data_IF_528421645686
#
_entry.id   IF_528421645686
#
_cell.length_a   1.000
_cell.length_b   1.000
_cell.length_c   1.000
_cell.angle_alpha   90.00
_cell.angle_beta   90.00
_cell.angle_gamma   90.00
#
_symmetry.space_group_name_H-M   'P 1'
#
loop_
_entity.id
_entity.type
_entity.pdbx_description
1 polymer ?
#
# COMPACT_ATOMS: atom_id res chain seq x y z
N UNK A 1 40.48 -41.18 -1.95
CA UNK A 1 40.41 -40.36 -0.70
C UNK A 1 38.52 -40.50 -0.60
N UNK A 2 37.78 -40.69 -1.76
CA UNK A 2 36.22 -40.14 -2.25
C UNK A 2 35.25 -41.95 -1.52
N UNK A 3 36.60 -43.09 -2.03
CA UNK A 3 35.97 -43.82 -1.59
C UNK A 3 35.70 -44.38 -0.21
N UNK A 4 36.94 -43.91 0.21
CA UNK A 4 37.14 -43.98 2.23
C UNK A 4 36.12 -43.85 2.72
N UNK A 5 35.84 -42.22 2.17
CA UNK A 5 34.66 -41.35 2.61
C UNK A 5 33.47 -42.04 2.75
N UNK A 6 33.23 -42.47 1.95
CA UNK A 6 31.92 -43.33 1.83
C UNK A 6 31.79 -45.00 2.37
N UNK A 7 32.59 -45.43 3.02
CA UNK A 7 32.92 -46.56 3.76
C UNK A 7 32.57 -46.37 5.24
N UNK A 8 33.19 -45.11 5.75
CA UNK A 8 33.38 -44.60 7.23
C UNK A 8 31.74 -44.24 7.32
N UNK A 9 31.22 -43.44 5.89
CA UNK A 9 29.88 -42.83 6.59
C UNK A 9 28.90 -43.95 6.98
N UNK A 10 29.26 -45.26 6.08
CA UNK A 10 28.20 -46.55 6.36
C UNK A 10 28.50 -47.11 7.41
N UNK A 11 29.51 -47.24 7.81
CA UNK A 11 30.16 -47.93 9.04
C UNK A 11 29.48 -47.21 10.42
N UNK A 12 29.08 -46.13 10.47
CA UNK A 12 29.27 -44.81 11.30
C UNK A 12 26.75 -45.13 11.30
N UNK A 13 26.76 -45.16 9.94
CA UNK A 13 25.17 -45.44 10.22
C UNK A 13 24.78 -46.56 10.24
N UNK A 14 25.45 -47.91 10.51
CA UNK A 14 25.34 -49.56 10.59
C UNK A 14 25.41 -49.33 12.23
N UNK A 15 26.13 -48.53 12.96
CA UNK A 15 26.46 -48.54 14.45
C UNK A 15 25.25 -48.11 14.84
N UNK A 16 25.39 -47.00 14.20
CA UNK A 16 23.43 -46.10 15.08
C UNK A 16 22.46 -46.74 14.89
N UNK A 17 22.18 -47.48 13.50
CA UNK A 17 21.13 -48.21 13.49
C UNK A 17 21.06 -49.56 14.63
N UNK A 18 22.24 -49.96 14.94
CA UNK A 18 22.23 -51.16 15.64
C UNK A 18 22.07 -50.78 16.82
N UNK A 19 22.01 -49.87 17.77
CA UNK A 19 21.89 -48.82 18.60
C UNK A 19 20.94 -48.67 19.14
N UNK A 20 19.87 -48.23 18.17
CA UNK A 20 18.68 -47.64 17.74
C UNK A 20 17.58 -48.71 17.96
N UNK A 21 18.43 -49.88 17.40
CA UNK A 21 17.58 -51.05 16.90
C UNK A 21 17.25 -52.29 18.46
N UNK A 22 18.73 -51.94 19.50
CA UNK A 22 18.95 -52.43 20.67
C UNK A 22 18.16 -51.59 21.65
N UNK A 23 17.74 -50.17 21.54
CA UNK A 23 16.86 -50.00 22.85
C UNK A 23 16.02 -49.29 22.04
N UNK A 24 14.51 -49.95 21.49
CA UNK A 24 13.84 -48.93 21.02
C UNK A 24 13.01 -48.20 21.66
N UNK A 25 12.59 -48.89 23.12
CA UNK A 25 12.03 -47.52 23.65
C UNK A 25 12.34 -46.27 23.82
N UNK A 26 13.30 -46.09 24.22
CA UNK A 26 14.41 -45.36 24.08
C UNK A 26 14.32 -44.45 23.42
N UNK A 27 14.67 -45.01 22.07
CA UNK A 27 14.68 -44.22 20.64
C UNK A 27 13.39 -43.68 20.39
N UNK A 28 12.23 -44.25 20.88
CA UNK A 28 10.41 -43.91 20.33
C UNK A 28 10.64 -42.64 21.77
N UNK A 29 11.59 -42.79 22.90
CA UNK A 29 11.35 -41.79 24.16
C UNK A 29 11.98 -40.54 23.42
N UNK A 30 13.36 -40.28 23.02
CA UNK A 30 13.95 -39.48 22.29
C UNK A 30 13.18 -38.73 20.83
N UNK A 31 12.46 -39.54 20.62
CA UNK A 31 11.95 -38.68 18.68
C UNK A 31 10.49 -38.03 19.58
N UNK A 32 10.07 -38.35 20.48
CA UNK A 32 8.67 -37.62 20.99
C UNK A 32 9.34 -36.45 21.33
N UNK A 33 10.99 -36.76 22.60
CA UNK A 33 10.68 -35.53 23.18
C UNK A 33 11.01 -34.46 22.21
N UNK A 34 12.22 -35.06 21.22
CA UNK A 34 12.67 -34.14 20.14
C UNK A 34 11.18 -33.32 19.23
N UNK A 35 10.18 -33.86 18.78
CA UNK A 35 9.22 -33.31 18.03
C UNK A 35 8.46 -32.43 19.50
N UNK A 36 8.38 -32.56 20.71
CA UNK A 36 7.74 -32.04 21.55
C UNK A 36 8.62 -30.65 21.62
N UNK A 37 9.92 -30.86 21.40
CA UNK A 37 10.69 -29.22 21.52
C UNK A 37 10.50 -28.81 20.31
N UNK A 38 10.54 -29.31 19.22
CA UNK A 38 10.49 -28.64 17.86
C UNK A 38 8.92 -28.21 17.98
N UNK A 39 7.88 -28.48 18.86
CA UNK A 39 7.08 -27.38 18.75
C UNK A 39 7.05 -26.35 19.32
N UNK A 40 7.83 -26.04 20.08
CA UNK A 40 8.13 -24.82 20.94
C UNK A 40 8.97 -23.36 19.93
N UNK A 41 9.73 -23.58 19.26
CA UNK A 41 10.02 -23.36 17.95
C UNK A 41 8.93 -22.50 16.77
N UNK A 42 8.26 -23.77 16.44
CA UNK A 42 6.85 -23.57 15.73
C UNK A 42 6.16 -22.45 16.26
N UNK A 43 5.42 -22.23 17.71
CA UNK A 43 4.88 -21.44 17.56
C UNK A 43 5.30 -20.08 18.04
N UNK A 44 6.78 -19.89 17.73
CA UNK A 44 7.31 -18.49 17.73
C UNK A 44 7.98 -18.38 16.51
N UNK A 45 8.28 -19.12 15.26
CA UNK A 45 8.03 -18.69 14.24
C UNK A 45 6.70 -17.61 13.53
N UNK A 46 7.66 -16.20 13.59
CA UNK A 46 6.38 -15.36 12.65
C UNK A 46 5.61 -15.65 11.46
N UNK A 47 4.82 -15.32 10.56
CA UNK A 47 4.13 -15.54 9.49
C UNK A 47 3.85 -14.22 8.45
N UNK A 48 4.91 -14.19 7.58
CA UNK A 48 5.21 -13.42 6.10
C UNK A 48 4.22 -14.52 5.32
N UNK A 49 3.54 -13.81 4.07
CA UNK A 49 3.05 -14.00 2.66
C UNK A 49 4.24 -14.09 1.91
N UNK A 50 5.28 -13.24 1.94
CA UNK A 50 6.08 -13.48 0.47
C UNK A 50 7.56 -12.94 1.57
N UNK A 51 8.36 -13.21 1.26
CA UNK A 51 9.75 -12.80 2.07
C UNK A 51 9.86 -11.45 1.16
N UNK A 52 10.98 -10.55 1.77
CA UNK A 52 11.19 -9.91 1.35
C UNK A 52 11.97 -9.70 -0.04
N UNK A 53 11.07 -9.09 -1.18
CA UNK A 53 12.45 -9.28 -2.42
C UNK A 53 12.81 -7.94 -2.33
N UNK A 54 14.34 -8.45 -2.84
CA UNK A 54 15.08 -6.86 -3.18
C UNK A 54 15.20 -6.96 -4.78
N UNK A 55 14.77 -5.77 -5.12
CA UNK A 55 14.36 -5.69 -6.63
C UNK A 55 15.45 -4.80 -7.65
N UNK A 56 16.23 -4.63 -6.47
CA UNK A 56 17.73 -3.60 -6.61
C UNK A 56 17.31 -2.08 -6.91
N UNK A 57 16.20 -1.89 -6.91
CA UNK A 57 15.64 -0.67 -7.27
C UNK A 57 14.16 0.06 -5.79
N UNK A 58 14.32 1.42 -5.20
CA UNK A 58 13.14 1.68 -4.43
C UNK A 58 12.35 2.28 -4.72
N UNK A 59 10.81 2.60 -4.35
CA UNK A 59 10.18 3.22 -4.12
C UNK A 59 9.99 4.00 -3.01
N UNK A 60 9.78 5.38 -3.11
CA UNK A 60 9.60 5.99 -1.68
C UNK A 60 7.83 6.31 -2.38
N UNK A 61 6.78 6.60 -1.36
CA UNK A 61 5.68 7.39 -2.14
C UNK A 61 5.13 7.75 -0.83
N UNK A 62 5.84 9.02 -0.25
CA UNK A 62 5.47 9.94 0.92
C UNK A 62 3.79 10.25 0.63
N UNK A 63 3.30 10.66 1.66
CA UNK A 63 1.93 11.41 1.94
C UNK A 63 2.11 12.70 2.15
N UNK A 64 1.28 13.62 1.56
CA UNK A 64 1.15 14.98 2.29
C UNK A 64 -0.21 15.37 2.82
N UNK A 65 -0.18 16.34 3.70
CA UNK A 65 -1.63 16.85 3.93
C UNK A 65 -2.27 17.15 2.57
N UNK A 66 -4.24 17.17 2.52
CA UNK A 66 -4.72 17.54 1.43
C UNK A 66 -4.86 19.15 1.53
N UNK A 67 -4.83 19.45 0.45
CA UNK A 67 -4.86 21.15 -0.23
C UNK A 67 -3.06 21.66 -0.75
N UNK A 68 -2.50 20.40 -0.92
CA UNK A 68 -1.17 21.20 -1.25
C UNK A 68 -1.48 21.56 -2.98
N UNK A 69 -0.63 22.96 -3.25
CA UNK A 69 -0.88 23.52 -4.97
C UNK A 69 -0.02 22.43 -5.18
N UNK A 70 0.19 22.65 -6.45
CA UNK A 70 0.84 22.01 -7.66
C UNK A 70 2.50 22.31 -7.57
N UNK A 71 2.31 24.04 -7.68
CA UNK A 71 3.94 24.74 -7.26
C UNK A 71 4.44 24.09 -5.95
N UNK A 72 3.82 24.26 -4.48
CA UNK A 72 4.62 23.53 -3.14
C UNK A 72 4.96 21.78 -3.78
N UNK A 73 4.09 21.18 -4.27
CA UNK A 73 3.89 19.73 -4.43
C UNK A 73 5.78 19.54 -5.56
N UNK A 74 5.70 20.66 -6.72
CA UNK A 74 6.67 20.15 -7.46
C UNK A 74 7.99 21.15 -6.29
N UNK A 75 7.72 22.27 -5.69
CA UNK A 75 9.21 22.43 -4.74
C UNK A 75 9.41 20.77 -3.68
N UNK A 76 8.32 20.17 -2.93
CA UNK A 76 8.68 19.44 -2.01
C UNK A 76 9.20 18.02 -2.71
N UNK A 77 8.74 17.80 -3.75
CA UNK A 77 9.29 16.55 -4.82
C UNK A 77 10.89 16.63 -5.04
N UNK A 78 11.24 18.15 -5.79
CA UNK A 78 12.24 18.37 -5.34
C UNK A 78 13.35 18.44 -4.50
N UNK A 79 12.74 19.10 -3.77
CA UNK A 79 13.78 18.92 -2.35
C UNK A 79 13.66 17.44 -1.56
N UNK A 80 12.55 16.69 -1.70
CA UNK A 80 13.27 15.16 -1.61
C UNK A 80 14.00 14.42 -2.35
N UNK A 81 13.22 14.36 -3.32
CA UNK A 81 14.51 14.30 -4.79
C UNK A 81 15.79 14.41 -4.61
N UNK A 82 16.69 16.04 -3.82
CA UNK A 82 18.09 16.15 -4.09
C UNK A 82 18.55 15.36 -2.98
N UNK A 83 17.75 15.41 -1.52
CA UNK A 83 17.93 14.61 -0.32
C UNK A 83 18.40 13.48 -0.73
N UNK A 84 17.70 12.58 -1.66
CA UNK A 84 17.72 11.27 -1.72
C UNK A 84 18.70 11.01 -2.60
N UNK A 85 19.18 11.99 -3.57
CA UNK A 85 20.27 12.02 -4.23
C UNK A 85 21.63 11.88 -3.67
N UNK A 86 21.55 12.75 -2.48
CA UNK A 86 23.18 12.40 -2.09
C UNK A 86 23.43 11.32 -1.43
N UNK A 87 22.63 10.51 -0.72
CA UNK A 87 23.09 8.79 -0.87
C UNK A 87 24.02 8.69 -1.81
N UNK A 88 25.34 7.71 -1.29
CA UNK A 88 26.29 7.84 -2.15
C UNK A 88 25.67 6.63 -2.89
N UNK A 89 25.25 5.55 -2.53
CA UNK A 89 24.64 4.81 -3.59
C UNK A 89 23.54 4.37 -4.26
N UNK A 90 22.99 5.95 -4.53
CA UNK A 90 21.75 6.34 -5.47
C UNK A 90 22.53 6.91 -6.99
N UNK A 91 22.07 6.16 -7.25
CA UNK A 91 22.48 6.39 -9.32
C UNK A 91 21.46 7.44 -9.88
N UNK A 92 20.30 7.07 -9.80
CA UNK A 92 19.38 7.57 -10.20
C UNK A 92 17.91 8.46 -9.29
N UNK A 93 17.70 9.06 -9.57
CA UNK A 93 16.20 9.55 -8.95
C UNK A 93 15.04 10.21 -10.09
N UNK A 94 14.18 9.36 -10.25
CA UNK A 94 13.03 10.30 -10.91
C UNK A 94 11.66 10.12 -9.96
N UNK A 95 11.16 11.27 -9.60
CA UNK A 95 9.50 11.42 -9.13
C UNK A 95 8.71 11.97 -9.84
N UNK A 96 7.41 11.62 -9.69
CA UNK A 96 6.16 12.24 -9.97
C UNK A 96 5.40 12.76 -8.43
N UNK A 97 4.39 13.30 -9.15
CA UNK A 97 3.28 14.02 -7.78
C UNK A 97 2.38 14.45 -8.56
N UNK A 98 1.26 13.75 -8.26
CA UNK A 98 -0.01 13.65 -8.57
C UNK A 98 -0.16 12.50 -9.26
N UNK A 99 -1.35 12.77 -9.94
CA UNK A 99 -2.06 11.44 -11.57
C UNK A 99 -1.38 11.80 -13.20
N UNK A 100 -0.97 10.57 -13.26
CA UNK A 100 -0.90 10.59 -14.70
C UNK A 100 -2.42 10.24 -15.32
N UNK A 101 -2.47 10.53 -16.85
CA UNK A 101 -3.07 10.73 -17.86
C UNK A 101 -3.62 9.30 -18.09
N UNK A 102 -4.08 8.14 -17.41
CA UNK A 102 -4.31 7.27 -17.05
C UNK A 102 -5.91 6.64 -16.12
N UNK A 103 -5.95 5.11 -16.71
CA UNK A 103 -7.43 4.80 -15.90
C UNK A 103 -7.14 4.22 -14.47
N UNK A 104 -5.70 3.82 -14.43
CA UNK A 104 -4.98 2.89 -13.42
C UNK A 104 -4.14 3.99 -12.91
N UNK A 105 -4.03 4.40 -12.70
CA UNK A 105 -3.72 5.64 -11.39
C UNK A 105 -4.20 6.77 -10.95
N UNK A 106 -4.81 6.81 -9.31
CA UNK A 106 -5.73 7.09 -8.80
C UNK A 106 -4.84 8.10 -7.70
N UNK A 107 -3.72 8.21 -8.22
CA UNK A 107 -2.91 9.36 -7.08
C UNK A 107 -3.40 10.56 -7.04
N UNK A 108 -3.89 11.47 -5.94
CA UNK A 108 -3.87 12.54 -5.65
C UNK A 108 -2.95 13.41 -5.48
N UNK A 109 -2.79 14.70 -5.78
CA UNK A 109 -1.80 15.80 -6.16
C UNK A 109 -0.25 15.74 -4.20
N UNK A 110 -1.35 15.73 -3.58
CA UNK A 110 -0.41 15.02 -2.27
C UNK A 110 -0.01 13.92 -1.80
N UNK A 111 0.03 12.96 -2.73
CA UNK A 111 0.83 11.85 -3.42
C UNK A 111 1.68 12.08 -4.30
N UNK A 112 3.01 11.31 -3.45
CA UNK A 112 4.31 11.20 -4.40
C UNK A 112 4.71 9.95 -4.74
N UNK A 113 5.09 9.51 -5.86
CA UNK A 113 5.81 7.96 -6.09
C UNK A 113 7.67 8.77 -6.79
N UNK A 114 8.46 8.64 -5.81
CA UNK A 114 10.07 8.47 -6.45
C UNK A 114 10.46 7.23 -7.19
N UNK A 115 10.81 7.11 -7.76
CA UNK A 115 11.69 5.98 -8.05
C UNK A 115 12.83 6.14 -7.88
N UNK A 116 13.70 4.71 -7.23
CA UNK A 116 15.41 5.31 -6.90
C UNK A 116 15.93 4.26 -7.44
N UNK A 117 16.71 4.62 -8.30
CA UNK A 117 17.57 3.59 -8.80
C UNK A 117 18.96 3.37 -7.94
N UNK A 118 19.30 1.96 -7.35
CA UNK A 118 20.96 1.94 -6.77
C UNK A 118 21.91 1.51 -7.66
N UNK A 119 22.83 2.55 -7.41
CA UNK A 119 24.33 1.55 -8.15
C UNK A 119 24.37 0.45 -8.15
N UNK A 120 25.23 -0.82 -8.86
CA UNK A 120 25.28 -2.09 -8.60
C UNK A 120 26.20 -2.22 -7.19
N UNK A 121 25.81 -3.65 -6.43
CA UNK A 121 26.28 -3.63 -5.20
C UNK A 121 28.09 -3.38 -4.95
N UNK A 122 28.63 -3.83 -5.64
CA UNK A 122 29.83 -3.79 -5.68
C UNK A 122 30.70 -2.71 -5.54
N UNK A 123 29.32 -1.45 -5.76
CA UNK A 123 30.07 0.19 -5.95
C UNK A 123 29.42 0.69 -4.18
N UNK A 124 28.85 -0.39 -3.56
CA UNK A 124 28.14 -0.17 -1.90
C UNK A 124 29.43 0.26 -1.20
N UNK A 125 28.82 1.38 0.15
CA UNK A 125 29.58 1.17 1.45
C UNK A 125 29.69 0.18 1.90
N UNK A 126 31.05 -0.46 1.88
CA UNK A 126 31.18 -2.00 2.81
C UNK A 126 29.97 -1.47 3.98
N UNK A 127 30.18 -3.07 4.26
CA UNK A 127 28.91 -3.49 4.90
C UNK A 127 26.93 -2.86 4.81
N UNK A 128 26.93 -2.25 3.91
CA UNK A 128 25.75 -1.12 3.69
C UNK A 128 24.70 -2.20 3.11
N UNK A 129 23.60 -2.64 3.72
CA UNK A 129 22.47 -3.35 3.15
C UNK A 129 21.10 -2.07 3.23
N UNK A 130 20.24 -3.36 2.05
CA UNK A 130 19.33 -2.54 1.26
C UNK A 130 17.95 -1.98 2.76
N UNK A 131 18.22 -2.63 3.72
CA UNK A 131 17.03 -2.15 5.53
C UNK A 131 18.34 -0.78 5.39
N UNK A 132 19.72 -0.80 5.71
CA UNK A 132 20.26 0.31 6.14
C UNK A 132 20.07 1.17 5.20
N UNK A 133 19.91 1.35 3.97
CA UNK A 133 19.76 2.56 3.10
C UNK A 133 18.39 3.07 3.57
N UNK A 134 17.33 2.43 3.69
CA UNK A 134 16.10 2.62 4.00
C UNK A 134 16.41 3.69 4.93
N UNK A 135 16.39 2.81 6.03
CA UNK A 135 16.76 3.76 7.64
C UNK A 135 18.09 4.92 7.18
N UNK A 136 18.90 4.72 6.54
CA UNK A 136 19.35 6.21 6.18
C UNK A 136 18.88 7.40 5.56
N UNK A 137 17.96 6.74 4.22
CA UNK A 137 17.09 7.80 3.58
C UNK A 137 16.03 8.17 4.40
N UNK A 138 15.37 7.35 5.00
CA UNK A 138 14.10 7.58 5.91
C UNK A 138 14.57 8.64 7.23
N UNK A 139 15.90 8.87 7.45
CA UNK A 139 16.76 9.86 8.41
C UNK A 139 16.75 10.70 7.80
N UNK A 140 17.04 10.67 6.38
CA UNK A 140 17.80 12.25 5.59
C UNK A 140 16.45 12.62 5.35
N UNK A 141 15.43 12.38 4.59
CA UNK A 141 13.85 12.60 4.19
C UNK A 141 13.21 12.97 5.64
N UNK A 142 13.45 14.17 6.10
CA UNK A 142 12.21 14.13 7.39
C UNK A 142 12.31 15.27 7.03
N UNK A 143 10.84 15.53 6.04
CA UNK A 143 9.93 17.11 5.89
C UNK A 143 9.25 17.04 6.68
N UNK A 144 8.84 17.98 7.26
CA UNK A 144 7.63 18.45 7.97
C UNK A 144 6.08 18.46 7.71
N UNK A 145 5.12 17.56 7.83
CA UNK A 145 4.19 17.65 6.99
C UNK A 145 4.05 15.97 5.87
N UNK A 146 4.82 15.36 5.53
CA UNK A 146 5.19 14.36 4.87
C UNK A 146 5.20 13.40 5.74
N UNK A 147 4.21 12.09 5.54
CA UNK A 147 4.79 10.41 6.01
C UNK A 147 5.76 9.53 5.12
N UNK A 148 6.72 9.32 5.39
CA UNK A 148 6.90 8.57 4.59
C UNK A 148 6.95 6.95 4.04
N UNK A 149 6.62 6.52 3.60
CA UNK A 149 6.48 4.97 2.74
C UNK A 149 7.85 4.36 1.91
N UNK A 150 8.62 3.19 2.47
CA UNK A 150 9.68 2.73 1.50
C UNK A 150 9.50 1.72 1.10
N UNK A 151 9.21 1.25 -0.08
CA UNK A 151 8.62 0.22 -1.04
C UNK A 151 9.39 -0.56 -2.18
N UNK A 152 9.52 -1.87 -2.58
CA UNK A 152 10.02 -2.43 -3.63
C UNK A 152 8.97 -1.34 -4.83
N UNK A 153 9.40 -1.41 -5.95
CA UNK A 153 8.26 -0.66 -6.71
C UNK A 153 7.49 -1.84 -7.30
N UNK A 154 8.24 -2.94 -7.99
CA UNK A 154 7.26 -3.92 -8.56
C UNK A 154 5.66 -4.60 -7.81
N UNK A 155 6.59 -5.23 -6.47
CA UNK A 155 5.66 -5.87 -5.45
C UNK A 155 4.30 -4.57 -5.26
N UNK A 156 4.60 -2.87 -5.22
CA UNK A 156 3.90 -2.10 -4.41
C UNK A 156 3.24 -2.22 -5.73
N UNK A 157 3.32 -1.98 -6.55
CA UNK A 157 2.00 -2.10 -7.79
C UNK A 157 1.27 -3.30 -7.79
N UNK A 158 1.52 -4.18 -7.67
CA UNK A 158 1.12 -5.71 -7.75
C UNK A 158 -0.04 -5.37 -6.32
N UNK A 159 0.46 -5.42 -5.30
CA UNK A 159 -0.07 -4.90 -3.85
C UNK A 159 -1.14 -3.88 -3.78
N UNK A 160 -0.78 -2.64 -4.41
CA UNK A 160 -2.26 -1.70 -4.81
C UNK A 160 -2.96 -2.00 -6.23
N UNK A 161 -2.93 -2.29 -6.76
CA UNK A 161 -3.76 -3.36 -7.61
C UNK A 161 -4.99 -4.03 -7.14
N UNK A 162 -4.03 -5.00 -6.45
CA UNK A 162 -4.85 -5.96 -5.94
C UNK A 162 -6.03 -5.71 -4.58
N UNK A 163 -5.27 -4.25 -3.61
CA UNK A 163 -5.66 -4.67 -2.48
C UNK A 163 -6.11 -2.55 -2.24
N UNK A 164 -5.76 -2.00 -2.79
CA UNK A 164 -5.70 -0.81 -3.46
C UNK A 164 -4.76 0.04 -2.07
N UNK A 165 -4.21 -0.52 -1.21
CA UNK A 165 -3.09 -0.45 0.05
C UNK A 165 -1.67 -0.36 -0.59
N UNK A 166 -1.16 0.67 -0.53
CA UNK A 166 0.76 1.04 -0.82
C UNK A 166 1.20 1.03 0.59
N UNK A 167 1.23 0.07 1.48
CA UNK A 167 1.18 -0.15 2.75
C UNK A 167 1.66 -1.38 2.80
N UNK A 168 2.31 -2.45 3.87
CA UNK A 168 2.36 -3.76 3.71
C UNK A 168 0.85 -4.12 4.81
N UNK A 169 0.50 -3.14 5.22
CA UNK A 169 -0.96 -3.24 6.20
C UNK A 169 -1.83 -2.15 6.01
N UNK A 170 -3.12 -2.09 5.52
CA UNK A 170 -4.28 -0.90 5.48
C UNK A 170 -5.76 -1.74 6.55
N UNK A 171 -5.95 -0.53 7.09
CA UNK A 171 -6.92 -0.63 7.97
C UNK A 171 -7.98 0.45 6.82
N UNK A 172 -8.78 -0.41 6.41
CA UNK A 172 -10.12 0.05 6.08
C UNK A 172 -11.44 0.37 6.61
N UNK A 173 -11.65 1.36 6.56
CA UNK A 173 -12.74 1.90 7.79
C UNK A 173 -13.98 2.06 6.53
N UNK A 174 -15.49 1.74 6.71
CA UNK A 174 -16.30 2.26 5.77
C UNK A 174 -17.77 2.13 6.39
N UNK A 175 -18.29 3.23 6.42
CA UNK A 175 -19.54 3.77 6.31
C UNK A 175 -20.92 4.58 5.44
N UNK A 176 -21.12 5.52 6.42
CA UNK A 176 -22.20 6.13 5.60
C UNK A 176 -21.99 7.80 5.76
N UNK A 177 -20.89 8.35 6.79
CA UNK A 177 -20.48 9.38 6.72
C UNK A 177 -19.38 9.81 6.92
N UNK A 178 -18.38 10.67 5.71
CA UNK A 178 -17.25 11.15 5.83
C UNK A 178 -16.79 11.65 7.22
N UNK A 179 -17.08 12.55 7.84
CA UNK A 179 -17.11 12.76 8.71
C UNK A 179 -16.55 12.27 10.26
N UNK A 180 -17.87 11.12 9.98
CA UNK A 180 -17.60 10.12 11.17
C UNK A 180 -16.15 9.00 10.52
N UNK A 181 -16.11 8.44 9.34
CA UNK A 181 -15.08 8.09 8.69
C UNK A 181 -14.17 8.42 8.69
N UNK A 182 -13.32 10.08 8.90
CA UNK A 182 -12.45 10.63 9.33
C UNK A 182 -11.95 10.73 10.33
N UNK A 183 -13.21 10.99 11.76
CA UNK A 183 -12.85 10.81 12.91
C UNK A 183 -12.39 9.79 13.43
N UNK A 184 -13.17 8.03 13.01
CA UNK A 184 -12.66 7.27 13.14
C UNK A 184 -10.66 6.50 12.64
N UNK A 185 -10.61 6.48 11.53
CA UNK A 185 -9.61 6.58 10.78
C UNK A 185 -8.62 7.48 11.51
N UNK A 186 -8.78 8.34 11.76
CA UNK A 186 -8.10 9.21 13.04
C UNK A 186 -7.22 9.14 13.97
N UNK A 187 -8.86 8.36 15.17
CA UNK A 187 -8.89 7.67 16.14
C UNK A 187 -7.53 6.06 16.18
N UNK A 188 -8.13 5.41 15.09
CA UNK A 188 -7.01 4.18 14.13
C UNK A 188 -5.49 4.59 14.23
N UNK A 189 -5.07 5.32 13.74
CA UNK A 189 -4.45 6.37 13.47
C UNK A 189 -3.54 6.43 14.73
N UNK A 190 -3.96 7.03 15.85
CA UNK A 190 -3.04 7.19 17.33
C UNK A 190 -2.88 6.01 18.04
N UNK A 191 -3.99 5.02 17.74
CA UNK A 191 -4.15 3.63 18.58
C UNK A 191 -2.52 2.68 17.88
N UNK A 192 -2.46 2.73 16.88
CA UNK A 192 -1.54 1.81 15.80
C UNK A 192 -0.15 2.41 16.46
N UNK A 193 -0.16 3.71 16.43
CA UNK A 193 1.40 4.97 16.48
C UNK A 193 1.79 4.03 17.90
N UNK A 194 1.26 3.46 18.76
CA UNK A 194 1.49 2.97 19.79
C UNK A 194 2.03 1.76 20.16
N UNK A 195 1.64 0.65 18.77
CA UNK A 195 1.77 -0.67 18.76
C UNK A 195 3.36 -1.03 18.51
N UNK A 196 3.78 -1.58 19.13
CA UNK A 196 5.21 -2.30 19.23
C UNK A 196 5.42 -2.72 17.19
N UNK A 197 6.57 -2.19 16.82
CA UNK A 197 6.80 -2.70 15.56
C UNK A 197 6.13 -1.85 14.21
N UNK A 198 5.05 -1.16 14.74
CA UNK A 198 4.50 -0.19 13.79
C UNK A 198 5.73 1.34 13.59
N UNK A 199 6.20 1.26 12.27
CA UNK A 199 7.30 2.22 12.22
C UNK A 199 5.97 3.84 11.62
N UNK A 200 5.68 3.58 11.14
CA UNK A 200 4.61 4.72 10.66
C UNK A 200 2.70 4.29 10.61
N UNK A 201 1.73 4.85 11.14
CA UNK A 201 0.55 4.72 10.84
C UNK A 201 0.14 6.21 10.29
N UNK A 202 -0.92 6.31 9.26
CA UNK A 202 -1.57 7.33 8.40
C UNK A 202 -2.63 7.01 7.94
N UNK A 203 -3.41 8.18 8.77
CA UNK A 203 -4.71 8.40 8.34
C UNK A 203 -4.88 8.97 6.72
N UNK A 204 -5.91 8.55 5.67
CA UNK A 204 -6.26 9.73 4.74
C UNK A 204 -7.34 10.23 5.51
N UNK A 205 -6.92 11.56 4.96
CA UNK A 205 -7.72 13.29 5.18
C UNK A 205 -8.41 12.78 4.08
N UNK A 206 -10.12 12.55 4.65
CA UNK A 206 -11.34 12.69 3.95
C UNK A 206 -12.01 14.05 4.01
N UNK A 207 -11.40 14.95 5.02
CA UNK A 207 -11.94 16.29 4.87
C UNK A 207 -10.80 17.25 4.87
N UNK A 208 -11.11 18.39 3.98
CA UNK A 208 -9.94 19.39 4.26
C UNK A 208 -9.37 19.70 2.65
N UNK A 209 -9.96 19.28 1.67
CA UNK A 209 -9.71 19.18 0.20
C UNK A 209 -10.10 21.31 -0.14
N UNK A 210 -9.30 21.82 -0.57
CA UNK A 210 -10.16 23.53 -0.18
C UNK A 210 -11.05 23.40 -2.20
N UNK A 211 -11.83 23.47 -2.78
CA UNK A 211 -12.57 24.25 -3.59
C UNK A 211 -13.05 25.88 -3.82
N UNK A 212 -13.16 25.94 -4.74
CA UNK A 212 -13.72 27.28 -5.16
C UNK A 212 -15.03 26.79 -5.62
N UNK A 213 -16.14 26.97 -4.97
CA UNK A 213 -17.42 26.69 -5.58
C UNK A 213 -18.47 28.15 -6.02
N UNK A 214 -18.33 27.94 -7.11
CA UNK A 214 -19.15 28.95 -8.16
C UNK A 214 -21.12 28.64 -8.03
N UNK A 215 -21.67 29.00 -7.07
CA UNK A 215 -23.43 28.52 -6.89
C UNK A 215 -24.23 29.36 -8.05
N UNK A 216 -24.35 29.40 -9.17
CA UNK A 216 -25.22 30.68 -9.95
C UNK A 216 -26.68 30.71 -9.36
N UNK A 217 -26.63 31.75 -9.38
CA UNK A 217 -28.15 32.20 -9.12
C UNK A 217 -29.03 32.35 -10.04
N UNK A 218 -30.27 31.42 -10.21
CA UNK A 218 -30.23 30.87 -11.63
C UNK A 218 -31.58 31.99 -11.92
N UNK A 219 -32.23 32.78 -10.66
CA UNK A 219 -32.96 34.11 -11.09
C UNK A 219 -32.42 34.99 -11.99
N UNK A 220 -31.11 35.35 -11.11
CA UNK A 220 -30.00 36.82 -11.51
C UNK A 220 -30.23 36.00 -13.37
N UNK A 221 -29.57 35.08 -13.26
CA UNK A 221 -29.09 34.78 -14.90
C UNK A 221 -30.25 34.69 -15.46
N UNK A 222 -31.70 34.57 -15.29
CA UNK A 222 -32.35 34.27 -16.25
C UNK A 222 -32.84 36.11 -16.36
N UNK A 223 -32.82 37.07 -15.67
CA UNK A 223 -33.13 38.96 -16.08
C UNK A 223 -32.28 38.95 -17.22
N UNK A 224 -31.01 38.21 -17.19
CA UNK A 224 -29.79 38.87 -18.47
C UNK A 224 -30.18 38.29 -19.70
N UNK A 225 -31.02 36.42 -19.56
CA UNK A 225 -31.23 35.87 -20.39
C UNK A 225 -30.00 34.77 -20.81
N UNK A 226 -29.40 34.42 -19.69
CA UNK A 226 -28.74 33.45 -19.41
C UNK A 226 -29.17 32.63 -18.65
N UNK A 227 -28.43 30.95 -19.55
CA UNK A 227 -28.99 29.72 -18.41
C UNK A 227 -27.85 29.33 -17.80
N UNK A 228 -27.79 28.40 -17.19
CA UNK A 228 -27.09 27.79 -16.26
C UNK A 228 -25.96 27.50 -17.11
N UNK A 229 -26.28 26.69 -17.84
CA UNK A 229 -24.89 26.58 -19.11
C UNK A 229 -24.08 27.10 -20.04
N UNK A 230 -24.54 28.58 -20.11
CA UNK A 230 -24.28 29.93 -20.40
C UNK A 230 -23.29 29.96 -19.32
N UNK A 231 -23.23 30.07 -18.11
CA UNK A 231 -22.63 30.73 -17.05
C UNK A 231 -21.57 29.52 -16.94
N UNK A 232 -21.91 28.29 -16.73
CA UNK A 232 -20.86 27.40 -16.63
C UNK A 232 -19.92 27.16 -17.84
N UNK A 233 -20.28 26.92 -18.79
CA UNK A 233 -19.16 27.25 -20.57
C UNK A 233 -18.35 28.46 -19.61
N UNK A 234 -18.41 29.59 -19.40
CA UNK A 234 -16.97 31.04 -19.03
C UNK A 234 -16.63 30.52 -17.58
N UNK A 235 -16.89 29.67 -16.52
CA UNK A 235 -15.89 29.51 -16.11
C UNK A 235 -15.30 27.70 -16.43
N UNK A 236 -15.97 27.26 -17.48
CA UNK A 236 -14.96 25.92 -17.44
C UNK A 236 -13.89 26.60 -18.41
N UNK A 237 -14.22 27.31 -19.21
CA UNK A 237 -13.09 27.57 -20.40
C UNK A 237 -11.88 28.70 -19.69
N UNK A 238 -12.68 29.66 -18.78
CA UNK A 238 -11.76 30.87 -18.89
C UNK A 238 -10.77 30.20 -17.56
N UNK A 239 -11.97 29.35 -16.75
CA UNK A 239 -10.75 29.03 -15.20
C UNK A 239 -10.36 27.77 -15.62
N UNK A 240 -11.06 26.46 -16.16
CA UNK A 240 -10.78 25.23 -16.56
C UNK A 240 -9.47 25.04 -17.55
N UNK A 241 -10.11 25.90 -18.36
CA UNK A 241 -9.51 25.49 -20.12
C UNK A 241 -10.04 25.22 -20.79
N UNK A 242 -10.17 25.56 -22.17
CA UNK A 242 -10.70 24.44 -23.62
C UNK A 242 -10.12 24.28 -24.48
N UNK A 243 -9.74 22.99 -24.88
CA UNK A 243 -8.67 22.26 -25.79
C UNK A 243 -9.51 22.86 -27.03
N UNK A 244 -8.79 24.00 -27.70
CA UNK A 244 -9.38 24.17 -29.27
C UNK A 244 -8.58 23.63 -30.35
N UNK A 245 -7.57 22.29 -30.03
CA UNK A 245 -6.90 21.62 -30.82
C UNK A 245 -5.53 21.33 -30.46
N UNK A 246 -5.01 20.51 -31.19
CA UNK A 246 -4.26 19.55 -30.94
C UNK A 246 -2.61 20.53 -31.85
N UNK A 247 -1.23 20.12 -31.82
CA UNK A 247 -0.17 19.64 -32.30
C UNK A 247 0.20 18.85 -32.32
N UNK A 248 0.93 18.46 -33.57
CA UNK A 248 1.38 16.58 -33.69
C UNK A 248 3.16 17.40 -34.24
N UNK A 249 3.76 16.51 -33.12
CA UNK A 249 5.47 16.76 -33.27
C UNK A 249 5.90 15.24 -33.39
N UNK A 250 6.03 14.91 -34.34
CA UNK A 250 6.65 13.48 -34.87
C UNK A 250 5.33 12.36 -34.00
N UNK A 251 5.35 11.42 -33.17
CA UNK A 251 4.88 10.47 -32.58
C UNK A 251 4.02 11.20 -30.90
N UNK A 252 4.49 12.30 -31.20
CA UNK A 252 3.57 13.31 -29.84
C UNK A 252 2.40 14.56 -30.45
N UNK A 253 1.81 14.09 -29.44
CA UNK A 253 0.58 14.98 -29.85
C UNK A 253 0.23 16.28 -28.53
N UNK A 254 0.16 17.59 -28.57
CA UNK A 254 0.11 18.54 -27.36
C UNK A 254 -1.79 19.23 -27.57
N UNK A 255 -2.19 18.91 -26.76
CA UNK A 255 -3.54 19.51 -26.92
C UNK A 255 -2.81 21.39 -26.62
N UNK A 256 -3.95 22.23 -27.36
CA UNK A 256 -3.71 23.57 -27.31
C UNK A 256 -4.96 23.88 -26.55
N UNK A 257 -4.71 24.58 -25.02
CA UNK A 257 -5.82 24.48 -24.00
C UNK A 257 -5.85 26.21 -24.18
N UNK A 258 -6.83 26.77 -24.68
CA UNK A 258 -7.42 28.18 -24.52
C UNK A 258 -7.98 28.83 -23.07
N UNK A 259 -7.44 29.29 -22.01
CA UNK A 259 -7.87 29.81 -20.85
C UNK A 259 -7.27 31.16 -20.31
N UNK A 260 -8.12 31.84 -19.70
CA UNK A 260 -7.53 32.95 -18.99
C UNK A 260 -6.01 32.82 -18.33
N UNK A 261 -5.42 34.26 -18.44
CA UNK A 261 -3.96 34.23 -17.73
C UNK A 261 -4.33 34.01 -16.27
N UNK A 262 -3.28 33.23 -15.43
CA UNK A 262 -3.21 33.36 -14.23
C UNK A 262 -3.57 34.56 -12.78
N UNK A 263 -2.95 35.48 -13.82
CA UNK A 263 -3.51 37.02 -12.63
C UNK A 263 -4.75 37.14 -13.09
N UNK A 264 -5.78 36.99 -13.92
CA UNK A 264 -7.03 36.83 -13.77
C UNK A 264 -7.76 35.68 -13.02
N UNK A 265 -6.96 34.72 -12.73
CA UNK A 265 -8.06 33.64 -12.10
C UNK A 265 -7.13 33.32 -10.42
N UNK A 266 -6.41 33.92 -10.07
CA UNK A 266 -5.44 33.24 -8.61
C UNK A 266 -5.99 34.37 -7.94
N UNK A 267 -7.29 34.76 -7.81
CA UNK A 267 -8.10 35.52 -6.12
C UNK A 267 -9.22 34.95 -6.50
N UNK A 268 -10.18 35.19 -5.16
CA UNK A 268 -11.47 35.56 -5.67
C UNK A 268 -11.93 36.72 -6.21
N UNK A 269 -11.21 38.05 -5.93
CA UNK A 269 -12.05 39.28 -6.44
C UNK A 269 -11.67 39.06 -7.95
N UNK A 270 -10.91 38.61 -8.37
CA UNK A 270 -10.97 38.59 -9.80
C UNK A 270 -11.66 37.02 -10.71
N UNK A 271 -11.77 36.07 -9.89
CA UNK A 271 -13.00 35.53 -10.17
C UNK A 271 -13.98 36.03 -10.27
N UNK A 272 -14.81 36.92 -9.50
CA UNK A 272 -15.66 37.61 -8.96
C UNK A 272 -16.17 38.58 -9.82
N UNK A 273 -14.76 39.09 -10.79
CA UNK A 273 -14.62 40.17 -11.97
C UNK A 273 -14.73 39.29 -13.34
N UNK A 274 -14.79 38.49 -13.25
CA UNK A 274 -14.56 37.76 -14.66
C UNK A 274 -15.77 38.08 -15.70
N UNK A 275 -15.37 38.60 -16.42
CA UNK A 275 -16.63 39.15 -17.72
C UNK A 275 -17.15 37.95 -18.13
N UNK A 276 -18.71 38.07 -18.47
CA UNK A 276 -19.28 37.16 -18.65
C UNK A 276 -20.69 38.18 -20.10
N UNK A 277 -20.81 37.57 -21.14
CA UNK A 277 -21.28 38.17 -22.14
C UNK A 277 -22.54 37.70 -22.53
N UNK A 278 -23.21 38.19 -22.61
CA UNK A 278 -25.03 37.64 -22.75
C UNK A 278 -24.99 37.38 -24.59
N UNK A 279 -25.78 37.22 -25.30
CA UNK A 279 -26.18 36.84 -26.27
C UNK A 279 -26.84 38.13 -26.78
N UNK A 280 -26.96 39.25 -26.16
CA UNK A 280 -27.22 40.56 -26.79
C UNK A 280 -26.24 41.37 -26.46
N UNK A 281 -24.75 40.98 -26.09
CA UNK A 281 -23.76 41.43 -26.49
C UNK A 281 -24.07 42.69 -24.90
N UNK A 282 -24.49 42.33 -23.69
CA UNK A 282 -24.14 43.24 -22.49
C UNK A 282 -22.75 42.30 -21.77
N UNK A 283 -22.23 43.57 -21.22
CA UNK A 283 -21.23 42.55 -20.76
C UNK A 283 -20.99 42.66 -18.89
N UNK A 284 -21.88 41.85 -18.64
CA UNK A 284 -21.61 41.61 -16.83
C UNK A 284 -20.61 40.95 -16.24
N UNK A 285 -20.46 41.21 -14.64
CA UNK A 285 -19.19 40.44 -14.10
C UNK A 285 -19.82 39.20 -13.63
N UNK A 286 -18.96 38.36 -13.08
CA UNK A 286 -19.40 36.83 -12.42
C UNK A 286 -20.22 36.40 -11.17
N UNK A 287 -19.74 37.64 -10.36
CA UNK A 287 -20.50 37.57 -9.76
C UNK A 287 -22.19 38.46 -9.65
N UNK A 288 -22.16 38.95 -10.73
CA UNK A 288 -23.72 39.66 -11.03
C UNK A 288 -24.73 38.20 -10.96
N UNK A 289 -24.37 37.47 -11.32
CA UNK A 289 -24.71 36.03 -11.77
C UNK A 289 -25.00 34.81 -10.85
N UNK A 290 -23.94 34.93 -10.12
CA UNK A 290 -23.01 33.91 -9.38
C UNK A 290 -22.54 34.18 -7.98
N UNK A 291 -22.89 33.25 -6.50
CA UNK A 291 -21.62 33.26 -5.73
C UNK A 291 -20.59 32.43 -5.70
N UNK A 292 -19.46 33.52 -5.26
CA UNK A 292 -18.02 32.38 -5.20
C UNK A 292 -17.64 32.46 -4.44
N UNK A 293 -17.02 31.69 -3.27
CA UNK A 293 -16.80 31.21 -2.28
C UNK A 293 -15.74 30.03 -2.27
N UNK A 294 -15.12 30.20 -1.23
CA UNK A 294 -14.03 29.11 -0.88
C UNK A 294 -15.10 27.89 -0.13
N UNK A 295 -14.62 26.77 -0.37
CA UNK A 295 -15.37 25.70 0.31
C UNK A 295 -14.46 24.43 0.49
N UNK A 296 -14.62 24.20 1.51
CA UNK A 296 -14.13 22.79 2.52
C UNK A 296 -15.01 21.82 2.12
N UNK A 297 -13.89 20.31 1.36
CA UNK A 297 -14.42 19.35 1.21
C UNK A 297 -13.54 17.99 0.74
N UNK A 298 -14.12 16.77 0.43
CA UNK A 298 -13.34 15.66 0.36
C UNK A 298 -12.65 15.99 -0.51
N UNK A 299 -10.88 16.17 -0.26
CA UNK A 299 -9.59 15.70 -1.80
C UNK A 299 -9.84 14.76 -2.81
N UNK A 300 -10.51 13.53 -2.19
CA UNK A 300 -10.75 12.30 -2.64
C UNK A 300 -12.19 11.35 -1.89
N UNK A 301 -12.85 10.74 -2.77
CA UNK A 301 -13.80 9.97 -2.14
C UNK A 301 -13.69 8.65 -3.04
N UNK A 302 -13.85 7.71 -1.56
CA UNK A 302 -13.47 6.39 -2.05
C UNK A 302 -14.91 5.65 -1.75
N UNK A 303 -15.16 4.79 -2.82
CA UNK A 303 -16.19 3.77 -2.16
C UNK A 303 -15.87 2.37 -2.53
N UNK A 304 -16.14 1.68 -1.60
CA UNK A 304 -16.04 0.21 -1.68
C UNK A 304 -16.81 -0.77 -1.23
N UNK A 305 -17.59 -1.54 -2.29
CA UNK A 305 -18.65 -1.95 -2.16
C UNK A 305 -19.76 -1.20 -1.92
N UNK A 306 -20.19 -0.53 -2.98
CA UNK A 306 -20.91 0.48 -2.33
C UNK A 306 -21.11 1.28 -1.11
N UNK A 307 -20.08 0.98 -0.09
CA UNK A 307 -20.02 2.14 0.79
C UNK A 307 -18.62 3.28 1.02
N UNK A 308 -19.29 4.06 1.19
CA UNK A 308 -17.83 5.57 1.68
C UNK A 308 -16.68 4.36 2.32
N UNK A 309 -15.48 5.08 1.92
CA UNK A 309 -14.31 4.15 2.54
C UNK A 309 -13.72 5.03 3.14
N UNK A 310 -12.82 4.96 4.40
CA UNK A 310 -11.51 5.80 4.21
C UNK A 310 -10.65 4.71 4.94
N UNK A 311 -9.11 4.88 4.70
CA UNK A 311 -7.98 3.96 4.88
C UNK A 311 -6.95 4.33 5.75
N UNK A 312 -5.92 3.74 6.63
CA UNK A 312 -5.07 4.06 7.06
C UNK A 312 -4.22 3.03 6.90
N UNK A 313 -3.00 3.90 6.47
CA UNK A 313 -1.97 3.05 6.02
C UNK A 313 -0.78 2.82 7.36
N UNK A 314 -0.22 1.40 7.77
CA UNK A 314 0.68 0.99 8.08
C UNK A 314 2.13 0.34 7.96
N UNK A 315 2.64 0.63 8.12
CA UNK A 315 4.29 0.01 7.97
C UNK A 315 4.72 -0.38 8.99
N UNK A 316 5.29 -1.75 8.68
CA UNK A 316 6.05 -2.37 10.11
C UNK A 316 7.50 -2.92 9.54
N UNK A 317 8.15 -2.54 10.80
CA UNK A 317 9.72 -2.73 11.01
C UNK A 317 9.70 -3.77 11.91
N UNK A 318 11.07 -4.55 11.83
CA UNK A 318 11.01 -5.56 12.54
C UNK A 318 10.53 -6.76 13.28
N UNK A 319 9.67 -6.54 12.61
CA UNK A 319 8.52 -8.09 13.24
C UNK A 319 7.71 -8.27 12.04
N UNK A 320 7.31 -9.73 12.50
CA UNK A 320 6.43 -10.34 11.67
C UNK A 320 5.26 -9.85 11.28
N UNK A 321 4.47 -9.87 10.27
CA UNK A 321 3.28 -9.12 9.67
C UNK A 321 2.09 -10.02 10.68
N UNK A 322 1.86 -11.61 10.78
CA UNK A 322 0.75 -11.83 11.89
C UNK A 322 0.75 -11.61 12.66
N UNK A 323 1.87 -11.36 13.46
CA UNK A 323 1.84 -10.87 15.12
C UNK A 323 1.87 -9.60 15.09
N UNK A 324 1.63 -8.44 14.53
CA UNK A 324 1.90 -7.31 14.20
C UNK A 324 0.23 -6.50 14.33
N UNK A 325 -0.17 -7.60 13.25
CA UNK A 325 -1.84 -7.36 12.89
C UNK A 325 -2.78 -7.97 13.87
N UNK A 326 -1.97 -8.58 14.27
CA UNK A 326 -2.98 -9.52 16.19
C UNK A 326 -2.50 -8.04 16.99
N UNK A 327 -1.91 -7.86 17.20
CA UNK A 327 -1.87 -6.17 18.80
C UNK A 327 -2.50 -5.23 17.86
N UNK A 328 -2.26 -5.12 16.45
CA UNK A 328 -2.94 -3.65 16.14
C UNK A 328 -4.45 -4.19 16.00
N UNK A 329 -4.82 -5.20 15.33
CA UNK A 329 -6.28 -5.62 15.85
C UNK A 329 -6.99 -6.09 17.47
N UNK A 330 -5.98 -6.36 18.37
CA UNK A 330 -6.62 -6.02 19.61
C UNK A 330 -6.61 -4.66 20.30
N UNK A 331 -5.69 -3.93 19.90
CA UNK A 331 -5.54 -2.36 20.26
C UNK A 331 -6.77 -1.69 19.94
N UNK A 332 -6.69 -1.68 18.38
CA UNK A 332 -7.95 -0.57 17.95
C UNK A 332 -9.51 -1.80 18.22
N UNK A 333 -9.84 -2.94 18.46
CA UNK A 333 -10.82 -3.53 19.26
C UNK A 333 -10.67 -3.41 20.90
N UNK A 334 -9.67 -2.77 21.40
CA UNK A 334 -10.38 -2.07 23.24
C UNK A 334 -10.22 -0.26 22.82
N UNK A 335 -9.61 0.19 21.95
CA UNK A 335 -9.84 1.47 21.73
C UNK A 335 -10.43 2.38 21.13
N UNK A 336 -11.11 1.93 20.01
CA UNK A 336 -12.02 2.69 19.05
C UNK A 336 -13.26 1.58 19.05
N UNK A 337 -14.19 2.66 19.18
CA UNK A 337 -15.73 2.21 19.38
C UNK A 337 -16.37 2.46 17.92
N UNK A 338 -16.86 1.53 17.39
CA UNK A 338 -17.60 2.08 16.09
C UNK A 338 -19.05 2.05 16.21
N UNK A 339 -19.47 3.06 15.54
CA UNK A 339 -21.20 3.37 15.91
C UNK A 339 -21.39 2.00 15.02
N UNK A 340 -23.21 2.19 15.18
CA UNK A 340 -24.11 1.20 13.95
C UNK A 340 -23.73 1.77 12.66
N UNK A 341 -23.35 0.78 11.80
CA UNK A 341 -22.98 1.13 10.36
C UNK A 341 -22.30 1.10 9.83
N UNK A 342 -20.56 1.07 10.49
CA UNK A 342 -19.42 1.11 10.68
C UNK A 342 -18.64 0.01 10.58
N UNK A 343 -17.49 -0.46 10.01
CA UNK A 343 -17.04 -1.54 9.82
C UNK A 343 -15.70 -1.49 9.71
N UNK A 344 -15.06 -2.33 10.00
CA UNK A 344 -13.58 -2.48 9.59
C UNK A 344 -13.16 -3.54 8.88
N UNK A 345 -11.85 -3.32 8.48
CA UNK A 345 -11.60 -4.66 7.73
C UNK A 345 -10.30 -4.31 7.83
N UNK A 346 -9.07 -5.57 7.52
CA UNK A 346 -7.55 -5.45 7.22
C UNK A 346 -7.12 -5.82 5.85
N UNK A 347 -6.36 -5.53 5.42
CA UNK A 347 -6.26 -5.49 3.88
C UNK A 347 -4.51 -5.60 3.81
N UNK A 348 -4.76 -5.46 2.21
CA UNK A 348 -2.67 -4.99 1.89
C UNK A 348 -2.55 -6.43 1.79
N UNK A 349 -0.86 -7.08 2.36
CA UNK A 349 -0.27 -8.35 2.56
C UNK A 349 -0.77 -8.97 3.19
N UNK A 350 -1.23 -8.52 4.28
CA UNK A 350 -2.29 -9.19 5.65
C UNK A 350 -3.52 -9.82 4.75
N UNK A 351 -4.13 -9.17 3.85
CA UNK A 351 -5.33 -10.11 3.57
C UNK A 351 -4.64 -11.23 3.09
N UNK A 352 -3.79 -11.19 1.88
CA UNK A 352 -3.16 -12.41 0.92
C UNK A 352 -2.84 -13.76 1.73
N UNK A 353 -2.01 -13.37 3.30
CA UNK A 353 -1.75 -14.30 4.09
C UNK A 353 -3.00 -14.93 5.20
N UNK A 354 -4.03 -14.37 5.10
CA UNK A 354 -5.13 -14.82 5.79
C UNK A 354 -5.77 -15.55 4.94
N UNK A 355 -6.12 -15.75 3.09
CA UNK A 355 -6.77 -15.96 2.42
C UNK A 355 -5.91 -17.45 2.44
N UNK A 356 -4.74 -17.18 1.72
CA UNK A 356 -3.63 -17.99 2.12
C UNK A 356 -3.45 -19.82 3.10
N UNK A 357 -3.85 -18.83 4.35
CA UNK A 357 -4.03 -19.84 5.24
C UNK A 357 -5.09 -20.52 5.44
N UNK A 358 -6.16 -19.63 5.12
CA UNK A 358 -7.99 -20.19 5.30
C UNK A 358 -7.75 -21.35 4.00
N UNK A 359 -7.32 -20.87 2.52
CA UNK A 359 -7.30 -22.48 1.86
C UNK A 359 -5.99 -23.37 2.28
N UNK A 360 -4.90 -23.15 3.15
CA UNK A 360 -4.09 -24.70 3.27
C UNK A 360 -5.11 -25.32 4.51
N UNK A 361 -5.39 -24.54 5.63
CA UNK A 361 -6.41 -24.94 6.37
C UNK A 361 -7.54 -26.19 5.94
N UNK A 362 -7.80 -26.39 4.63
CA UNK A 362 -8.73 -27.05 4.09
C UNK A 362 -7.90 -28.20 3.17
N UNK A 363 -7.05 -27.52 1.91
CA UNK A 363 -6.48 -28.40 1.10
C UNK A 363 -5.10 -29.50 1.59
N UNK A 364 -4.66 -29.00 2.73
CA UNK A 364 -3.76 -30.00 3.48
C UNK A 364 -3.80 -31.01 3.79
N UNK A 365 -5.04 -30.49 5.00
CA UNK A 365 -5.70 -32.01 5.72
C UNK A 365 -6.35 -32.85 4.91
N UNK A 366 -7.17 -32.46 3.44
CA UNK A 366 -7.78 -33.17 2.44
C UNK A 366 -6.64 -34.45 1.76
N UNK A 367 -5.60 -33.13 1.22
CA UNK A 367 -4.36 -33.81 0.42
C UNK A 367 -3.68 -34.88 1.19
N UNK A 368 -3.49 -34.79 2.68
CA UNK A 368 -3.47 -35.94 3.72
C UNK A 368 -4.31 -37.13 3.52
N UNK A 369 -5.20 -36.91 3.65
CA UNK A 369 -6.25 -37.88 4.12
C UNK A 369 -5.96 -38.71 2.33
N UNK A 370 -6.31 -37.96 1.31
CA UNK A 370 -6.01 -38.81 -0.20
C UNK A 370 -4.93 -39.77 -0.06
N UNK A 371 -3.39 -39.14 0.06
CA UNK A 371 -2.88 -39.83 0.44
C UNK A 371 -2.88 -40.94 1.61
N UNK A 372 -3.06 -41.01 2.50
CA UNK A 372 -3.41 -42.06 3.25
C UNK A 372 -4.51 -42.71 2.72
N UNK A 373 -5.71 -42.98 2.46
CA UNK A 373 -6.15 -43.57 1.55
C UNK A 373 -5.77 -44.23 0.56
N UNK A 374 -4.95 -43.84 -0.32
CA UNK A 374 -3.84 -44.67 -1.63
C UNK A 374 -2.84 -45.64 -0.95
N UNK A 375 -2.22 -45.44 0.07
CA UNK A 375 -1.51 -45.88 1.10
C UNK A 375 -2.01 -47.06 1.80
N UNK A 376 -3.11 -46.97 2.35
CA UNK A 376 -3.86 -47.68 2.86
C UNK A 376 -4.61 -49.02 1.85
N UNK A 377 -5.06 -48.41 0.52
CA UNK A 377 -5.37 -49.25 -0.55
C UNK A 377 -4.16 -49.82 -0.91
N UNK A 378 -2.98 -49.68 -0.79
CA UNK A 378 -2.06 -50.02 -1.42
C UNK A 378 -1.20 -51.28 -0.27
N UNK A 379 -1.17 -50.82 0.82
CA UNK A 379 -0.70 -51.26 1.84
C UNK A 379 -1.49 -52.39 2.93
N UNK A 380 -2.75 -52.46 2.57
CA UNK A 380 -3.70 -53.20 2.98
C UNK A 380 -3.83 -52.99 4.69
N UNK A 381 -2.82 -52.38 5.24
CA UNK A 381 -2.71 -52.27 6.91
C UNK A 381 -2.57 -50.50 7.45
N UNK A 382 -3.31 -50.37 8.18
CA UNK A 382 -3.53 -48.72 8.77
C UNK A 382 -2.03 -48.66 9.66
N UNK A 383 -1.32 -49.10 10.03
CA UNK A 383 0.08 -48.80 11.23
C UNK A 383 1.03 -48.51 9.61
N UNK A 384 0.98 -49.51 8.51
CA UNK A 384 2.00 -49.32 7.59
C UNK A 384 1.87 -48.03 6.99
N UNK A 385 0.64 -47.66 6.64
CA UNK A 385 0.11 -46.03 5.94
C UNK A 385 0.56 -45.36 6.94
N UNK A 386 0.10 -44.88 8.23
CA UNK A 386 0.67 -44.45 8.26
C UNK A 386 2.10 -44.00 8.87
N UNK A 387 2.82 -45.06 9.11
CA UNK A 387 4.36 -45.12 9.11
C UNK A 387 5.13 -44.66 8.10
N UNK A 388 4.74 -44.50 7.08
CA UNK A 388 5.14 -44.12 5.83
C UNK A 388 4.49 -42.30 5.43
N UNK A 389 3.59 -42.10 5.81
CA UNK A 389 3.28 -40.74 6.41
C UNK A 389 3.77 -39.98 6.98
N UNK A 390 4.39 -40.68 8.48
CA UNK A 390 5.21 -39.76 9.21
C UNK A 390 6.71 -39.82 8.66
N UNK A 391 7.18 -41.11 7.94
CA UNK A 391 8.39 -40.68 6.76
C UNK A 391 8.36 -39.73 6.01
N UNK A 392 7.53 -39.63 5.61
CA UNK A 392 7.43 -38.57 4.40
C UNK A 392 7.45 -37.06 5.05
N UNK A 393 6.99 -37.09 6.06
CA UNK A 393 6.83 -35.24 6.70
C UNK A 393 8.48 -35.35 6.69
N UNK A 394 9.41 -36.45 7.46
CA UNK A 394 10.25 -35.79 7.93
C UNK A 394 12.08 -36.16 6.87
N UNK A 395 11.44 -36.75 5.24
CA UNK A 395 11.94 -36.95 4.37
C UNK A 395 11.89 -35.98 3.12
N UNK A 396 10.57 -34.99 3.32
CA UNK A 396 10.46 -33.88 2.21
C UNK A 396 11.49 -32.83 2.48
N UNK A 397 12.54 -32.53 0.89
CA UNK A 397 13.18 -31.67 1.10
C UNK A 397 12.69 -29.97 1.34
N UNK A 398 13.94 -29.68 1.54
CA UNK A 398 13.16 -28.04 2.40
C UNK A 398 13.54 -27.30 1.34
N UNK A 399 12.99 -26.43 0.96
CA UNK A 399 12.67 -25.41 -0.77
C UNK A 399 13.90 -24.68 -0.39
N UNK A 400 14.99 -24.92 0.39
CA UNK A 400 16.30 -24.54 0.11
C UNK A 400 17.38 -25.58 -0.39
N UNK A 401 16.84 -26.69 -1.14
CA UNK A 401 17.56 -27.35 -1.53
C UNK A 401 17.25 -27.85 -3.10
N UNK A 402 16.76 -26.71 -3.69
CA UNK A 402 16.43 -26.58 -4.98
C UNK A 402 17.31 -25.46 -5.83
#
# INVERSE_FOLDING_TARGET
DAQESRGLGDVYKRQLLDRVLRAPKLTLVVAVVVLATSLWPLQHIGGEFMPRLDEGDLLYMPSALPGLSAGKAGELLQQTDRLIKTVPEVASVYGKAGRAESATDPAPLEMFETTIQFKPRDQWRAGMTTDKLVEELDRIVKVPGLSNIWVPPIRNRIDMLATGIKSPVGVKVAGTDLATIDRITAEIERTLKDVPGVSSALAERLTGGRYVDVNIRRDDAARYGLNIADVQSVVSSAVGGENIGETVEGLQRFPINLRYPREMRDSLEKLRSLPVVTERGQRLVLSDVADIRIADGPPMLRSENARLSGWVYVDIRDRDLRSAVQDMQQAVAKQVKLPPGYSISWSGQFEFLERATAKLKVVVPFTLLIIFVLLYLTFGAFGEALLIMACLLYTSPSPRDS
#
